data_IF_094299532710
#
_entry.id   IF_094299532710
#
_cell.length_a   1.000
_cell.length_b   1.000
_cell.length_c   1.000
_cell.angle_alpha   90.00
_cell.angle_beta   90.00
_cell.angle_gamma   90.00
#
_symmetry.space_group_name_H-M   'P 1'
#
loop_
_entity.id
_entity.type
_entity.pdbx_description
1 polymer ?
#
# COMPACT_ATOMS: atom_id res chain seq x y z
N UNK A 1 5.41 7.66 -22.68
CA UNK A 1 5.55 7.03 -21.17
C UNK A 1 4.29 7.49 -20.64
N UNK A 2 3.79 6.03 -20.01
CA UNK A 2 3.01 6.31 -18.86
C UNK A 2 3.83 7.27 -17.67
N UNK A 3 3.34 7.97 -17.60
CA UNK A 3 4.30 8.88 -16.24
C UNK A 3 3.42 8.42 -15.04
N UNK A 4 3.82 8.03 -14.00
CA UNK A 4 2.87 8.06 -12.67
C UNK A 4 2.54 9.57 -12.65
N UNK A 5 1.76 10.05 -12.87
CA UNK A 5 1.57 11.48 -12.64
C UNK A 5 0.57 11.81 -11.53
N UNK A 6 -0.25 10.75 -11.06
CA UNK A 6 -0.93 11.37 -9.82
C UNK A 6 -0.84 11.48 -9.04
N UNK A 7 0.43 11.17 -8.47
CA UNK A 7 0.38 11.03 -7.05
C UNK A 7 1.74 12.37 -6.93
N UNK A 8 2.35 12.42 -8.34
CA UNK A 8 3.58 13.14 -8.36
C UNK A 8 3.11 14.65 -8.64
N UNK A 9 1.73 14.55 -9.12
CA UNK A 9 1.19 16.18 -9.43
C UNK A 9 0.78 16.72 -7.99
N UNK A 10 0.01 15.95 -7.04
CA UNK A 10 -0.09 16.40 -5.90
C UNK A 10 1.04 16.70 -4.87
N UNK A 11 2.36 15.76 -4.91
CA UNK A 11 3.46 16.03 -4.55
C UNK A 11 4.79 15.36 -4.90
N UNK A 12 5.35 16.13 -5.72
CA UNK A 12 6.71 15.77 -6.72
C UNK A 12 7.83 15.30 -5.62
N UNK A 13 8.25 14.28 -5.89
CA UNK A 13 8.81 13.26 -5.13
C UNK A 13 9.14 12.61 -3.65
N UNK A 14 7.69 12.85 -3.30
CA UNK A 14 6.82 12.21 -1.94
C UNK A 14 6.38 10.78 -1.94
N UNK A 15 5.56 10.18 -2.59
CA UNK A 15 4.74 8.64 -2.85
C UNK A 15 5.70 8.15 -3.01
N UNK A 16 6.94 7.94 -4.21
CA UNK A 16 8.00 6.80 -4.08
C UNK A 16 9.29 6.91 -3.58
N UNK A 17 9.96 5.66 -3.85
CA UNK A 17 11.16 6.19 -3.20
C UNK A 17 12.05 5.94 -3.79
N UNK A 18 13.16 6.80 -3.96
CA UNK A 18 14.24 7.70 -4.47
C UNK A 18 15.48 6.49 -4.59
N UNK A 19 15.48 6.39 -5.88
CA UNK A 19 16.88 5.45 -6.46
C UNK A 19 16.58 3.97 -5.78
N UNK A 20 15.30 3.94 -5.46
CA UNK A 20 15.12 2.29 -4.97
C UNK A 20 15.16 1.29 -6.35
N UNK A 21 15.57 -0.25 -6.02
CA UNK A 21 15.15 -1.26 -7.30
C UNK A 21 14.30 -1.51 -7.80
N UNK A 22 13.85 -1.05 -8.88
CA UNK A 22 12.54 -1.08 -9.29
C UNK A 22 12.00 -2.25 -10.06
N UNK A 23 12.92 -3.78 -10.39
CA UNK A 23 12.52 -5.42 -10.46
C UNK A 23 11.92 -5.95 -9.28
N UNK A 24 10.81 -6.66 -9.90
CA UNK A 24 10.43 -7.05 -11.40
C UNK A 24 9.62 -6.48 -11.90
N UNK A 25 8.84 -4.73 -11.50
CA UNK A 25 8.05 -4.06 -12.18
C UNK A 25 8.86 -2.79 -12.70
N UNK A 26 8.30 -2.06 -13.58
CA UNK A 26 9.00 -1.03 -14.26
C UNK A 26 8.87 0.43 -13.14
N UNK A 27 8.55 0.62 -12.23
CA UNK A 27 8.29 1.97 -12.04
C UNK A 27 8.90 1.59 -10.07
N UNK A 28 9.05 3.24 -9.42
CA UNK A 28 9.55 2.89 -7.89
C UNK A 28 7.84 2.30 -7.21
N UNK A 29 8.87 1.99 -6.30
CA UNK A 29 7.66 1.26 -5.25
C UNK A 29 7.47 2.38 -4.16
N UNK A 30 6.11 2.38 -4.13
CA UNK A 30 5.56 3.32 -2.49
C UNK A 30 6.82 3.36 -1.73
N UNK A 31 6.72 4.66 -1.01
CA UNK A 31 7.53 5.52 0.50
C UNK A 31 6.83 4.78 1.18
N UNK A 32 6.24 3.75 1.68
CA UNK A 32 5.39 3.36 2.74
C UNK A 32 5.60 4.08 4.27
N UNK A 33 6.96 4.27 4.27
CA UNK A 33 7.98 4.87 5.74
C UNK A 33 7.18 6.11 5.76
N UNK A 34 7.01 6.81 4.44
CA UNK A 34 6.35 8.42 4.79
C UNK A 34 4.88 8.52 5.07
N UNK A 35 4.13 9.25 6.03
CA UNK A 35 2.79 9.09 6.75
C UNK A 35 2.03 9.29 5.76
N UNK A 36 1.79 10.19 4.52
CA UNK A 36 1.17 10.20 3.94
C UNK A 36 0.78 9.54 2.85
N UNK A 37 1.90 8.50 2.32
CA UNK A 37 2.23 7.27 1.99
C UNK A 37 1.20 6.34 2.59
N UNK A 38 1.62 5.92 3.69
CA UNK A 38 0.82 4.80 4.07
C UNK A 38 -0.26 4.79 4.28
N UNK A 39 -0.50 6.77 4.56
CA UNK A 39 -2.10 6.83 5.08
C UNK A 39 -2.80 6.29 3.77
N UNK A 40 -2.63 6.77 2.67
CA UNK A 40 -3.15 6.32 1.36
C UNK A 40 -3.62 4.75 1.42
N UNK A 41 -2.56 3.89 1.78
CA UNK A 41 -2.80 2.77 1.68
C UNK A 41 -3.69 2.26 2.65
N UNK A 42 -3.85 2.19 3.98
CA UNK A 42 -4.42 2.44 4.94
C UNK A 42 -5.87 2.31 4.54
N UNK A 43 -6.09 3.93 4.38
CA UNK A 43 -7.03 4.66 3.77
C UNK A 43 -8.21 3.87 2.94
N UNK A 44 -7.52 3.39 1.82
CA UNK A 44 -8.00 2.93 0.82
C UNK A 44 -8.15 1.47 0.98
N UNK A 45 -7.92 0.82 1.47
CA UNK A 45 -8.20 -0.62 2.18
C UNK A 45 -9.41 -0.57 2.72
N UNK A 46 -9.25 0.75 4.02
CA UNK A 46 -10.48 0.63 4.78
C UNK A 46 -11.83 1.30 3.73
N UNK A 47 -11.64 2.02 2.76
CA UNK A 47 -12.97 2.22 1.79
C UNK A 47 -13.22 0.96 1.37
N UNK A 48 -12.52 0.15 0.91
CA UNK A 48 -12.86 -1.04 -0.11
C UNK A 48 -13.76 -2.14 1.33
N UNK A 49 -13.05 -2.12 2.61
CA UNK A 49 -13.72 -2.92 3.74
C UNK A 49 -15.39 -2.12 3.72
N UNK A 50 -15.18 -0.92 3.99
CA UNK A 50 -16.61 0.08 4.85
C UNK A 50 -17.20 0.16 3.40
N UNK A 51 -17.40 0.68 2.47
CA UNK A 51 -18.32 0.80 1.44
C UNK A 51 -18.88 -0.58 0.30
N UNK A 52 -17.79 -1.15 0.26
CA UNK A 52 -17.92 -2.53 -0.70
C UNK A 52 -18.22 -3.63 0.28
N UNK A 53 -17.82 -3.93 1.64
CA UNK A 53 -17.82 -5.52 2.33
C UNK A 53 -16.83 -6.35 1.72
N UNK A 54 -15.70 -6.13 1.30
CA UNK A 54 -14.74 -6.89 0.63
C UNK A 54 -14.26 -7.50 1.96
N UNK A 55 -13.92 -8.81 1.79
CA UNK A 55 -13.42 -10.02 2.78
C UNK A 55 -12.00 -10.15 3.19
N UNK A 56 -10.99 -9.59 2.07
CA UNK A 56 -9.80 -9.56 2.35
C UNK A 56 -9.31 -8.92 1.24
N UNK A 57 -7.82 -9.24 1.29
CA UNK A 57 -7.06 -8.13 0.05
C UNK A 57 -5.32 -9.57 -0.06
N UNK A 58 -4.98 -9.22 -1.26
CA UNK A 58 -3.51 -9.98 -1.85
C UNK A 58 -2.60 -9.08 -2.16
N UNK A 59 -1.94 -8.71 -1.59
CA UNK A 59 -0.68 -7.75 -1.37
C UNK A 59 0.34 -8.19 -2.80
N UNK A 60 0.31 -7.65 -3.71
CA UNK A 60 1.53 -7.79 -4.94
C UNK A 60 2.47 -7.16 -3.86
N UNK A 61 3.65 -8.10 -4.62
CA UNK A 61 4.86 -7.64 -4.15
C UNK A 61 5.03 -7.27 -2.78
N UNK A 62 4.32 -7.91 -1.79
CA UNK A 62 4.00 -7.56 -0.33
C UNK A 62 5.69 -7.22 0.48
N UNK A 63 6.85 -7.91 -0.02
CA UNK A 63 7.84 -7.52 0.42
C UNK A 63 8.84 -5.97 0.08
N UNK A 64 7.82 -5.01 -0.91
CA UNK A 64 8.02 -4.19 -1.20
C UNK A 64 7.45 -2.53 0.09
N UNK A 65 6.62 -3.41 0.63
CA UNK A 65 5.88 -3.05 1.81
C UNK A 65 7.21 -3.34 3.19
N UNK A 66 6.93 -2.37 4.53
CA UNK A 66 7.70 -2.12 5.62
C UNK A 66 6.79 -3.18 6.43
N UNK A 67 7.18 -3.91 7.21
CA UNK A 67 6.64 -4.74 8.10
C UNK A 67 5.44 -4.34 8.91
N UNK A 68 6.21 -2.54 9.59
CA UNK A 68 5.62 -2.23 10.12
C UNK A 68 4.10 -1.46 9.58
N UNK A 69 4.39 -1.28 8.51
CA UNK A 69 2.69 -0.90 7.18
C UNK A 69 2.37 -2.02 7.37
N UNK A 70 2.69 -2.86 6.98
CA UNK A 70 1.70 -4.34 7.25
C UNK A 70 0.87 -4.74 8.41
N UNK A 71 1.82 -4.76 9.74
CA UNK A 71 1.30 -4.76 10.62
C UNK A 71 0.14 -4.03 10.88
N UNK A 72 -0.03 -2.51 10.65
CA UNK A 72 -0.69 -1.97 10.95
C UNK A 72 -2.18 -1.63 10.19
N UNK A 73 -1.96 -1.84 8.64
CA UNK A 73 -2.72 -2.24 7.88
C UNK A 73 -3.59 -3.40 8.36
N UNK A 74 -2.86 -4.74 9.19
CA UNK A 74 -3.48 -5.97 9.52
C UNK A 74 -4.39 -5.05 11.07
N UNK A 75 -4.10 -4.43 11.76
CA UNK A 75 -5.03 -4.30 13.57
C UNK A 75 -5.95 -3.01 12.98
N UNK A 76 -5.51 -2.47 11.41
CA UNK A 76 -6.53 -1.44 11.29
C UNK A 76 -7.73 -2.08 11.05
N UNK A 77 -7.57 -3.34 9.52
CA UNK A 77 -8.65 -3.59 9.20
C UNK A 77 -9.31 -4.94 9.77
N UNK A 78 -8.77 -5.11 10.84
CA UNK A 78 -9.51 -6.48 11.44
C UNK A 78 -10.16 -5.83 12.58
N UNK A 79 -9.72 -4.51 13.51
CA UNK A 79 -10.88 -3.24 14.33
C UNK A 79 -12.03 -3.51 13.36
N UNK A 80 -12.38 -3.46 12.26
CA UNK A 80 -13.25 -3.08 11.40
C UNK A 80 -14.38 -4.27 11.10
N UNK A 81 -13.11 -5.17 10.70
CA UNK A 81 -13.64 -6.71 10.55
C UNK A 81 -13.21 -7.87 10.51
N UNK A 82 -13.24 -8.50 12.08
CA UNK A 82 -12.12 -9.43 12.59
C UNK A 82 -11.96 -10.48 11.67
N UNK A 83 -12.43 -11.52 10.72
CA UNK A 83 -12.15 -11.91 10.26
C UNK A 83 -11.72 -12.10 8.83
N UNK A 84 -11.16 -10.46 8.38
CA UNK A 84 -10.36 -10.12 7.14
C UNK A 84 -9.02 -11.12 6.75
N UNK A 85 -9.01 -11.58 5.57
CA UNK A 85 -8.00 -12.35 5.44
C UNK A 85 -6.81 -11.25 4.42
N UNK A 86 -5.82 -11.59 5.09
CA UNK A 86 -4.68 -10.77 4.25
C UNK A 86 -3.57 -11.99 3.89
N UNK A 87 -2.85 -11.53 2.54
CA UNK A 87 -1.60 -12.89 2.15
C UNK A 87 -1.20 -11.75 0.79
N UNK A 88 0.14 -12.32 0.96
CA UNK A 88 0.96 -11.47 -0.41
C UNK A 88 2.40 -12.37 -0.60
N UNK A 89 2.57 -11.37 -1.70
CA UNK A 89 4.15 -12.04 -2.28
C UNK A 89 4.89 -11.53 -1.63
N UNK A 90 6.16 -12.62 -0.66
CA UNK A 90 6.78 -12.00 -0.01
C UNK A 90 7.77 -12.83 0.08
N UNK A 91 8.66 -12.40 -1.66
CA UNK A 91 9.69 -13.09 -1.97
C UNK A 91 11.09 -12.21 -1.49
#
# INVERSE_FOLDING_TARGET
MMTNSTYENVLPGYYYRDNAKVKPVIYAPLADERDMTKKIIIDSLKYFVEEFNVDGFRFDLSCFHHKETLDEVASTLRAIKPNVILHGEAW
#
